data_IF_385308524906
#
_entry.id   IF_385308524906
#
_cell.length_a   1.000
_cell.length_b   1.000
_cell.length_c   1.000
_cell.angle_alpha   90.00
_cell.angle_beta   90.00
_cell.angle_gamma   90.00
#
_symmetry.space_group_name_H-M   'P 1'
#
loop_
_entity.id
_entity.type
_entity.pdbx_description
1 polymer ?
#
# COMPACT_ATOMS: atom_id res chain seq x y z
N UNK A 1 5.92 -29.20 42.77
CA UNK A 1 6.48 -29.41 41.51
C UNK A 1 5.14 -29.27 40.35
N UNK A 2 4.64 -27.75 39.93
CA UNK A 2 4.42 -27.79 39.00
C UNK A 2 5.23 -27.46 37.62
N UNK A 3 4.80 -28.34 36.44
CA UNK A 3 5.31 -28.40 35.46
C UNK A 3 4.31 -27.53 34.42
N UNK A 4 5.02 -26.52 33.93
CA UNK A 4 4.68 -25.20 33.33
C UNK A 4 4.80 -25.68 31.86
N UNK A 5 3.37 -26.25 31.36
CA UNK A 5 3.45 -26.81 29.82
C UNK A 5 3.68 -25.65 28.89
N UNK A 6 5.06 -25.74 28.30
CA UNK A 6 4.92 -24.77 27.19
C UNK A 6 4.17 -24.92 26.05
N UNK A 7 3.12 -24.40 25.74
CA UNK A 7 2.25 -24.25 24.71
C UNK A 7 3.04 -23.30 23.48
N UNK A 8 3.84 -24.59 23.13
CA UNK A 8 4.10 -24.46 21.17
C UNK A 8 3.25 -23.88 20.35
N UNK A 9 3.47 -22.90 19.48
CA UNK A 9 3.38 -21.59 18.37
C UNK A 9 2.20 -22.29 17.64
N UNK A 10 0.31 -22.34 18.34
CA UNK A 10 -0.22 -22.95 17.17
C UNK A 10 -1.30 -21.82 17.95
N UNK A 11 -1.57 -20.76 18.34
CA UNK A 11 -2.51 -19.99 18.39
C UNK A 11 -2.61 -18.58 18.15
N UNK A 12 -1.83 -17.79 16.94
CA UNK A 12 -2.24 -16.33 16.13
C UNK A 12 -3.16 -16.46 15.52
N UNK A 13 -4.41 -16.75 15.57
CA UNK A 13 -5.11 -16.29 15.25
C UNK A 13 -6.14 -15.64 15.72
N UNK A 14 -5.77 -14.38 16.09
CA UNK A 14 -6.84 -13.31 16.43
C UNK A 14 -8.21 -13.30 15.76
N UNK A 15 -9.17 -13.27 16.26
CA UNK A 15 -11.01 -13.35 15.75
C UNK A 15 -10.76 -12.78 15.02
N UNK A 16 -11.01 -12.67 13.33
CA UNK A 16 -11.52 -12.41 12.99
C UNK A 16 -10.29 -12.05 11.27
N UNK A 17 -9.04 -12.81 11.25
CA UNK A 17 -8.08 -12.43 10.67
C UNK A 17 -8.09 -13.40 9.59
N UNK A 18 -8.58 -13.74 8.24
CA UNK A 18 -8.05 -14.14 6.88
C UNK A 18 -6.95 -15.16 6.51
N UNK A 19 -7.18 -16.07 6.16
CA UNK A 19 -6.05 -16.93 5.41
C UNK A 19 -5.16 -16.06 4.76
N UNK A 20 -5.77 -15.50 4.16
CA UNK A 20 -5.01 -14.57 2.70
C UNK A 20 -3.96 -13.42 3.94
N UNK A 21 -4.67 -13.00 4.69
CA UNK A 21 -3.71 -12.14 6.08
C UNK A 21 -2.41 -12.68 6.08
N UNK A 22 -2.54 -13.73 6.82
CA UNK A 22 -1.46 -14.74 7.10
C UNK A 22 -0.73 -15.27 6.46
N UNK A 23 -1.29 -15.36 5.23
CA UNK A 23 -0.30 -15.53 4.13
C UNK A 23 0.66 -14.42 3.86
N UNK A 24 0.24 -13.29 3.66
CA UNK A 24 1.02 -12.40 3.33
C UNK A 24 1.99 -12.04 4.31
N UNK A 25 1.27 -11.71 5.86
CA UNK A 25 2.04 -11.43 6.81
C UNK A 25 3.77 -12.54 6.89
N UNK A 26 3.03 -13.97 6.58
CA UNK A 26 4.14 -14.45 6.44
C UNK A 26 5.28 -14.69 5.34
N UNK A 27 4.90 -14.28 4.14
CA UNK A 27 5.56 -13.77 3.25
C UNK A 27 6.52 -12.86 3.30
N UNK A 28 5.73 -11.62 4.16
CA UNK A 28 6.64 -9.84 4.34
C UNK A 28 7.65 -10.35 5.10
N UNK A 29 7.33 -11.17 6.02
CA UNK A 29 8.47 -11.77 7.15
C UNK A 29 9.74 -12.20 6.51
N UNK A 30 9.23 -13.41 5.84
CA UNK A 30 10.03 -14.12 5.09
C UNK A 30 11.38 -13.83 4.49
N UNK A 31 10.25 -12.35 3.43
CA UNK A 31 11.54 -11.83 2.86
C UNK A 31 13.20 -10.83 3.43
N UNK A 32 12.15 -10.21 4.58
CA UNK A 32 12.99 -9.71 5.15
C UNK A 32 14.25 -10.64 6.05
N UNK A 33 13.70 -11.78 6.20
CA UNK A 33 14.43 -12.64 7.05
C UNK A 33 15.68 -13.11 6.01
N UNK A 34 15.23 -13.78 4.50
CA UNK A 34 15.90 -13.66 3.55
C UNK A 34 17.18 -13.13 3.62
N UNK A 35 16.73 -11.64 3.60
CA UNK A 35 18.05 -10.27 3.69
C UNK A 35 18.46 -10.21 4.79
N UNK A 36 18.24 -11.03 5.87
CA UNK A 36 19.77 -11.36 7.02
C UNK A 36 18.64 -10.39 8.15
N UNK A 37 17.57 -9.80 8.16
CA UNK A 37 17.21 -8.55 8.74
C UNK A 37 16.53 -9.08 10.26
N UNK A 38 16.43 -8.97 11.54
CA UNK A 38 15.53 -9.87 12.73
C UNK A 38 14.52 -9.49 12.51
N UNK A 39 13.35 -9.98 12.36
CA UNK A 39 11.91 -9.81 12.10
C UNK A 39 11.35 -10.31 13.19
N UNK A 40 10.26 -9.15 13.77
CA UNK A 40 9.42 -10.04 14.67
C UNK A 40 7.65 -9.50 14.31
N UNK A 41 6.88 -10.76 13.75
CA UNK A 41 5.59 -10.60 13.75
C UNK A 41 5.08 -9.72 15.14
N UNK A 42 3.93 -9.22 14.99
CA UNK A 42 2.96 -8.70 15.75
C UNK A 42 3.70 -7.98 16.66
N UNK A 43 4.84 -7.52 17.28
CA UNK A 43 5.39 -7.22 18.07
C UNK A 43 4.83 -5.78 18.82
N UNK A 44 4.74 -5.80 19.52
CA UNK A 44 4.05 -4.84 20.73
C UNK A 44 4.99 -3.38 20.62
N UNK A 45 4.27 -2.42 20.33
CA UNK A 45 4.84 -1.25 20.51
C UNK A 45 3.98 -0.62 21.82
N UNK A 46 4.88 -0.73 23.16
CA UNK A 46 4.39 0.15 24.50
C UNK A 46 3.88 1.19 23.81
N UNK A 47 4.65 2.42 23.96
CA UNK A 47 4.77 3.62 23.73
C UNK A 47 3.71 3.80 22.57
N UNK A 48 3.63 3.37 21.94
CA UNK A 48 2.28 3.78 20.69
C UNK A 48 1.12 2.95 20.83
N UNK A 49 0.94 1.59 21.87
CA UNK A 49 0.04 0.94 22.14
C UNK A 49 -0.37 0.33 21.01
N UNK A 50 0.80 -0.05 19.82
CA UNK A 50 0.44 -0.68 18.69
C UNK A 50 1.10 -1.64 18.25
N UNK A 51 0.99 -2.48 17.44
CA UNK A 51 1.11 -3.97 16.85
C UNK A 51 1.18 -3.54 15.30
N UNK A 52 1.97 -3.57 14.68
CA UNK A 52 2.68 -3.55 13.26
C UNK A 52 2.52 -5.48 12.81
N UNK A 53 2.29 -5.25 11.75
CA UNK A 53 2.15 -7.04 10.89
C UNK A 53 3.37 -7.59 11.03
N UNK A 54 4.20 -7.32 10.86
CA UNK A 54 5.75 -7.00 11.03
C UNK A 54 6.76 -6.15 11.29
N UNK A 55 7.27 -6.22 12.29
CA UNK A 55 8.37 -5.44 12.73
C UNK A 55 9.60 -5.71 12.19
N UNK A 56 11.00 -5.17 11.15
CA UNK A 56 11.99 -5.65 10.72
C UNK A 56 12.92 -4.84 11.67
N UNK A 57 13.81 -5.15 12.56
CA UNK A 57 14.67 -4.62 12.97
C UNK A 57 16.16 -4.78 11.98
N UNK A 58 16.80 -3.25 12.18
CA UNK A 58 17.75 -3.42 11.27
C UNK A 58 18.77 -2.04 11.81
N UNK A 59 19.89 -2.67 11.94
CA UNK A 59 21.20 -2.07 12.66
C UNK A 59 21.75 -0.85 11.65
N UNK A 60 22.05 0.19 12.22
CA UNK A 60 22.56 1.22 11.51
C UNK A 60 21.62 1.79 10.62
N UNK A 61 20.42 1.92 10.76
CA UNK A 61 18.58 2.22 9.75
C UNK A 61 18.00 2.36 11.18
N UNK A 62 16.62 3.15 10.57
CA UNK A 62 15.30 3.39 11.36
C UNK A 62 14.83 2.20 11.10
N UNK A 63 14.85 1.12 11.97
CA UNK A 63 13.68 -0.33 11.94
C UNK A 63 12.32 0.26 11.02
N UNK A 64 11.38 -1.23 10.14
CA UNK A 64 10.76 -1.13 9.48
C UNK A 64 9.25 -1.69 10.06
N UNK A 65 8.21 -0.98 10.05
CA UNK A 65 7.04 -1.68 10.10
C UNK A 65 6.45 -2.04 8.49
N UNK A 66 5.61 -3.30 8.85
CA UNK A 66 4.97 -3.43 7.47
C UNK A 66 4.00 -3.95 7.59
N UNK A 67 2.61 -2.53 7.29
CA UNK A 67 1.20 -3.58 7.41
C UNK A 67 0.80 -3.74 6.27
N UNK A 68 0.24 -5.10 6.46
CA UNK A 68 -0.81 -5.44 5.31
C UNK A 68 -2.02 -5.40 5.37
N UNK A 69 -2.43 -4.73 4.54
CA UNK A 69 -4.22 -3.94 5.13
C UNK A 69 -5.18 -5.34 4.22
N UNK A 70 -5.65 -5.81 4.43
CA UNK A 70 -6.61 -6.57 3.97
C UNK A 70 -8.41 -6.61 4.63
N UNK A 71 -8.43 -6.33 5.41
CA UNK A 71 -9.60 -5.56 6.23
C UNK A 71 -9.83 -4.16 5.89
N UNK A 72 -11.34 -3.59 6.33
CA UNK A 72 -11.24 -2.42 6.35
C UNK A 72 -11.28 -1.36 7.30
N UNK A 73 -10.18 -0.23 7.11
CA UNK A 73 -9.81 0.70 8.38
C UNK A 73 -10.90 2.40 8.14
N UNK A 74 -10.83 2.52 9.34
CA UNK A 74 -11.35 4.49 9.43
C UNK A 74 -9.86 5.21 8.93
N UNK A 75 -10.79 6.34 7.84
CA UNK A 75 -9.51 7.29 7.64
C UNK A 75 -8.60 7.62 8.99
N UNK A 76 -9.22 8.01 10.43
CA UNK A 76 -8.59 8.16 11.97
C UNK A 76 -7.34 6.77 11.94
N UNK A 77 -8.43 6.19 12.03
CA UNK A 77 -7.48 4.98 12.47
C UNK A 77 -5.78 4.87 11.81
N UNK A 78 -6.42 4.81 10.49
CA UNK A 78 -4.86 4.77 9.58
C UNK A 78 -3.77 6.48 9.67
N UNK A 79 -4.37 7.27 10.11
CA UNK A 79 -4.03 8.55 10.65
C UNK A 79 -3.21 8.46 11.50
N UNK A 80 -3.64 8.03 12.76
CA UNK A 80 -3.82 7.86 14.28
C UNK A 80 -2.24 6.58 14.11
N UNK A 81 -1.88 5.83 13.44
CA UNK A 81 -1.20 4.38 13.53
C UNK A 81 0.06 5.15 12.67
N UNK A 82 -0.67 5.46 11.67
CA UNK A 82 0.81 6.21 10.96
C UNK A 82 1.59 7.55 11.85
N UNK A 83 0.99 8.08 11.98
CA UNK A 83 1.41 9.27 12.89
C UNK A 83 2.01 8.55 14.00
N UNK A 84 1.79 7.67 14.46
CA UNK A 84 2.38 6.51 16.09
C UNK A 84 3.73 6.43 15.50
N UNK A 85 4.06 5.54 14.14
CA UNK A 85 5.03 5.19 13.56
C UNK A 85 6.00 6.36 13.36
N UNK A 86 5.74 7.55 13.06
CA UNK A 86 6.56 8.78 12.58
C UNK A 86 6.44 9.36 13.91
N UNK A 87 6.25 9.35 15.28
CA UNK A 87 6.84 10.40 16.12
C UNK A 87 7.93 9.49 17.20
N UNK A 88 7.91 8.03 16.58
CA UNK A 88 9.39 7.68 16.57
C UNK A 88 10.89 7.05 15.74
N UNK A 89 9.97 7.79 14.94
CA UNK A 89 11.39 7.69 13.79
C UNK A 89 11.11 6.23 13.03
N UNK A 90 10.13 5.45 13.48
CA UNK A 90 9.61 3.88 12.39
C UNK A 90 8.98 4.35 11.36
N UNK A 91 10.48 3.77 9.87
CA UNK A 91 9.52 4.11 8.74
C UNK A 91 8.77 2.72 8.90
N UNK A 92 7.46 2.65 7.56
CA UNK A 92 6.52 1.70 7.11
C UNK A 92 6.03 2.06 6.22
N UNK A 93 5.90 0.83 5.47
CA UNK A 93 4.34 0.53 4.63
C UNK A 93 3.57 0.27 5.12
N UNK A 94 2.74 0.94 4.07
CA UNK A 94 1.02 0.20 3.99
C UNK A 94 0.87 -0.33 2.66
N UNK A 95 0.49 -1.79 2.74
CA UNK A 95 1.09 -2.90 1.82
C UNK A 95 -0.82 -3.46 1.33
N UNK A 96 -1.60 -3.09 0.76
CA UNK A 96 -2.86 -3.26 0.61
C UNK A 96 -2.72 -5.11 -0.47
N UNK A 97 -3.78 -5.57 0.80
CA UNK A 97 -4.52 -6.95 -0.13
C UNK A 97 -5.28 -6.55 -1.37
N UNK A 98 -5.66 -8.15 -1.80
CA UNK A 98 -6.15 -7.85 -3.37
C UNK A 98 -7.54 -7.28 -3.55
N UNK A 99 -8.25 -7.32 -2.54
CA UNK A 99 -9.59 -6.10 -2.74
C UNK A 99 -9.67 -4.86 -3.06
N UNK A 100 -8.49 -4.46 -2.60
CA UNK A 100 -7.83 -2.79 -3.12
C UNK A 100 -7.72 -2.44 -4.30
N UNK A 101 -7.14 -3.26 -4.91
CA UNK A 101 -6.56 -2.63 -6.45
C UNK A 101 -7.41 -1.78 -7.01
N UNK A 102 -6.83 -0.68 -7.76
CA UNK A 102 -7.00 0.08 -8.42
C UNK A 102 -8.15 -0.65 -9.82
N UNK A 103 -9.20 -0.15 -9.94
CA UNK A 103 -10.06 -0.74 -11.02
C UNK A 103 -10.32 0.78 -12.11
N UNK A 104 -10.90 1.23 -12.84
CA UNK A 104 -11.72 2.62 -13.73
C UNK A 104 -11.79 3.58 -12.38
N UNK A 105 -12.02 3.49 -11.75
CA UNK A 105 -12.34 4.35 -10.02
C UNK A 105 -11.67 3.57 -9.42
N UNK A 106 -11.00 5.60 -8.63
CA UNK A 106 -10.46 5.28 -7.27
C UNK A 106 -11.71 5.69 -6.07
N UNK A 107 -11.64 4.61 -5.62
CA UNK A 107 -12.32 4.53 -4.31
C UNK A 107 -12.31 5.00 -3.28
N UNK A 108 -12.65 5.74 -2.58
CA UNK A 108 -12.41 6.43 -1.09
C UNK A 108 -11.85 5.19 0.09
N UNK A 109 -11.99 3.50 -0.30
CA UNK A 109 -11.26 2.67 0.81
C UNK A 109 -9.99 2.44 0.03
N UNK A 110 -9.71 2.68 -0.84
CA UNK A 110 -8.77 2.59 -1.49
C UNK A 110 -7.40 4.19 -1.59
N UNK A 111 -7.88 5.15 -1.25
CA UNK A 111 -7.92 6.15 -1.98
C UNK A 111 -6.92 6.85 -0.86
N UNK A 112 -7.54 6.72 0.22
CA UNK A 112 -6.52 6.86 1.39
C UNK A 112 -5.25 6.45 1.92
N UNK A 113 -4.77 5.37 1.66
CA UNK A 113 -3.65 4.66 1.48
C UNK A 113 -2.71 5.24 0.15
N UNK A 114 -2.80 6.13 -0.61
CA UNK A 114 -1.99 6.89 -1.64
C UNK A 114 -0.81 7.05 -1.00
N UNK A 115 0.10 7.19 -1.60
CA UNK A 115 1.33 7.78 -1.00
C UNK A 115 2.49 8.67 -2.19
N UNK A 116 3.16 9.58 -2.24
CA UNK A 116 3.53 10.14 -2.80
C UNK A 116 5.05 9.36 -2.11
N UNK A 117 5.99 9.68 -3.77
CA UNK A 117 7.45 9.51 -4.11
C UNK A 117 8.16 10.49 -5.32
N UNK A 118 9.04 10.84 -4.75
CA UNK A 118 9.23 12.07 -6.37
C UNK A 118 9.65 11.17 -7.55
N UNK A 119 10.05 9.78 -7.42
CA UNK A 119 10.63 8.75 -8.78
C UNK A 119 9.41 8.33 -9.32
N UNK A 120 7.90 7.76 -8.36
CA UNK A 120 6.96 7.43 -8.72
C UNK A 120 5.75 8.27 -9.17
N UNK A 121 5.85 9.47 -8.28
CA UNK A 121 4.31 10.11 -8.08
C UNK A 121 3.38 9.41 -7.03
N UNK A 122 2.23 9.67 -7.33
CA UNK A 122 1.31 8.65 -6.59
C UNK A 122 1.20 7.35 -6.70
N UNK A 123 1.68 6.69 -5.64
CA UNK A 123 1.83 5.12 -5.69
C UNK A 123 0.78 4.19 -4.46
N UNK A 124 0.58 3.15 -4.87
CA UNK A 124 0.03 2.06 -3.99
C UNK A 124 0.89 0.80 -3.97
N UNK A 125 0.43 0.17 -2.78
CA UNK A 125 1.60 -1.13 -2.83
C UNK A 125 0.33 -2.55 -3.03
N UNK A 126 0.32 -3.52 -3.55
CA UNK A 126 -0.71 -4.24 -3.36
C UNK A 126 0.23 -5.60 -3.19
N UNK A 127 0.28 -6.37 -2.28
CA UNK A 127 0.33 -8.31 -1.95
C UNK A 127 -0.07 -9.21 -2.80
N UNK A 128 0.10 -10.24 -3.42
CA UNK A 128 -0.25 -11.10 -4.09
C UNK A 128 0.58 -12.41 -3.42
N UNK A 129 -0.16 -13.03 -2.05
CA UNK A 129 0.29 -13.68 -1.56
C UNK A 129 0.42 -15.11 -1.96
N UNK A 130 0.11 -15.44 -3.20
CA UNK A 130 -0.62 -16.48 -4.25
C UNK A 130 0.65 -16.62 -4.68
N UNK A 131 1.14 -15.38 -6.09
CA UNK A 131 2.28 -16.09 -6.68
C UNK A 131 3.39 -15.03 -6.13
N UNK A 132 3.54 -14.79 -4.82
CA UNK A 132 4.55 -14.00 -4.44
C UNK A 132 5.61 -13.00 -4.84
N UNK A 133 4.10 -11.73 -5.10
CA UNK A 133 4.39 -10.55 -5.80
C UNK A 133 3.99 -9.32 -5.10
N UNK A 134 4.43 -8.33 -5.01
CA UNK A 134 4.10 -7.09 -4.82
C UNK A 134 3.62 -6.41 -6.26
N UNK A 135 2.84 -5.70 -6.11
CA UNK A 135 2.02 -4.83 -7.64
C UNK A 135 2.29 -3.63 -6.90
N UNK A 136 3.38 -2.74 -8.15
CA UNK A 136 3.25 -1.14 -7.49
C UNK A 136 2.27 -0.42 -8.77
N UNK A 137 1.41 0.20 -8.45
CA UNK A 137 0.77 1.21 -9.07
C UNK A 137 0.88 2.47 -8.80
N UNK A 138 1.91 3.22 -9.88
CA UNK A 138 2.05 4.43 -9.64
C UNK A 138 2.15 5.51 -10.82
N UNK A 139 2.66 6.53 -10.85
CA UNK A 139 2.02 7.84 -11.61
C UNK A 139 0.55 7.30 -11.48
N UNK A 140 0.14 7.85 -10.26
CA UNK A 140 -1.72 7.27 -10.19
C UNK A 140 -2.20 8.98 -10.34
N UNK A 141 -3.02 9.01 -11.43
CA UNK A 141 -3.66 10.30 -11.30
C UNK A 141 -5.14 9.88 -11.92
N UNK A 142 -6.09 11.13 -11.43
CA UNK A 142 -7.35 11.03 -11.31
C UNK A 142 -7.68 12.75 -12.03
N UNK A 143 -8.47 12.50 -12.99
CA UNK A 143 -8.97 13.73 -13.65
C UNK A 143 -10.73 13.57 -13.61
N UNK A 144 -11.50 14.50 -13.69
CA UNK A 144 -13.23 14.07 -13.78
C UNK A 144 -13.71 14.02 -14.97
N UNK A 145 -14.47 12.58 -14.76
CA UNK A 145 -14.87 12.25 -15.92
C UNK A 145 -13.99 11.13 -16.55
N UNK A 146 -13.00 10.97 -16.16
CA UNK A 146 -12.33 10.44 -16.90
C UNK A 146 -12.04 8.82 -16.12
N UNK A 147 -11.67 7.54 -16.53
CA UNK A 147 -11.09 6.64 -15.82
C UNK A 147 -9.56 7.20 -14.70
N UNK A 148 -9.58 6.97 -13.95
CA UNK A 148 -8.14 6.62 -13.17
C UNK A 148 -6.92 5.80 -14.28
N UNK A 149 -5.91 6.85 -14.73
CA UNK A 149 -4.98 5.88 -15.26
C UNK A 149 -3.71 6.06 -14.04
N UNK A 150 -2.88 4.87 -14.05
CA UNK A 150 -1.94 4.37 -13.73
C UNK A 150 -0.87 3.64 -14.67
N UNK A 151 0.28 3.60 -14.05
CA UNK A 151 1.29 2.66 -14.74
C UNK A 151 1.45 1.31 -13.45
N UNK A 152 2.21 0.32 -13.97
CA UNK A 152 1.69 -1.15 -13.08
C UNK A 152 3.82 -1.78 -13.17
N UNK A 153 4.00 -1.84 -11.97
CA UNK A 153 5.17 -3.24 -11.86
C UNK A 153 5.01 -3.93 -11.23
N UNK A 154 6.14 -4.79 -11.04
CA UNK A 154 6.07 -6.05 -10.00
C UNK A 154 7.24 -6.33 -9.81
N UNK A 155 7.58 -6.53 -8.32
CA UNK A 155 8.18 -7.07 -7.50
C UNK A 155 8.30 -8.80 -6.99
N UNK A 156 9.31 -8.97 -6.68
CA UNK A 156 9.30 -10.57 -5.85
C UNK A 156 9.95 -10.31 -4.34
N UNK A 157 10.31 -9.37 -4.38
CA UNK A 157 10.96 -9.25 -3.02
C UNK A 157 11.21 -7.55 -2.44
N UNK A 158 11.42 -7.12 -1.21
CA UNK A 158 11.24 -6.04 -0.69
C UNK A 158 12.75 -5.53 -1.18
N UNK A 159 13.60 -6.47 -1.51
CA UNK A 159 14.98 -5.80 -2.05
C UNK A 159 14.65 -5.20 -3.22
N UNK A 160 13.94 -5.72 -4.63
CA UNK A 160 13.37 -5.26 -6.04
C UNK A 160 12.63 -3.98 -5.64
N UNK A 161 11.99 -4.44 -4.43
CA UNK A 161 10.56 -2.82 -3.91
C UNK A 161 11.76 -1.83 -3.77
N UNK A 162 13.13 -1.87 -2.76
CA UNK A 162 13.58 -0.84 -2.96
C UNK A 162 14.37 -0.24 -4.08
N UNK A 163 14.72 -1.36 -4.68
CA UNK A 163 15.44 -1.03 -5.97
C UNK A 163 14.10 -0.36 -6.95
N UNK A 164 13.40 -0.53 -6.85
CA UNK A 164 12.04 0.14 -7.90
C UNK A 164 11.71 1.80 -7.53
N UNK A 165 11.90 1.73 -5.92
CA UNK A 165 11.68 3.34 -5.91
C UNK A 165 13.07 4.09 -6.27
N UNK A 166 14.02 3.61 -6.17
CA UNK A 166 15.44 3.74 -6.48
C UNK A 166 15.62 5.08 -8.49
N UNK A 167 14.72 3.83 -8.84
CA UNK A 167 14.53 3.85 -10.35
C UNK A 167 13.49 5.12 -10.53
N UNK A 168 14.42 6.15 -12.07
CA UNK A 168 14.07 7.50 -12.45
C UNK A 168 12.88 7.14 -12.87
N UNK A 169 11.65 7.16 -12.58
CA UNK A 169 10.34 7.29 -13.84
C UNK A 169 9.75 8.43 -14.17
N UNK A 170 10.30 9.59 -13.90
CA UNK A 170 9.96 10.93 -13.97
C UNK A 170 8.90 10.62 -15.59
N UNK A 171 9.97 10.73 -16.66
CA UNK A 171 9.22 11.49 -18.19
C UNK A 171 7.91 10.51 -18.19
N UNK A 172 7.72 9.27 -17.71
CA UNK A 172 6.63 8.58 -17.88
C UNK A 172 5.46 9.17 -17.28
N UNK A 173 5.30 9.71 -16.02
CA UNK A 173 4.72 10.26 -15.35
C UNK A 173 4.06 11.72 -15.95
N UNK A 174 5.26 12.23 -16.49
CA UNK A 174 4.98 13.54 -17.38
C UNK A 174 3.93 13.16 -18.60
N UNK A 175 3.98 12.37 -19.10
CA UNK A 175 3.60 12.09 -20.34
C UNK A 175 2.11 11.36 -20.29
N UNK A 176 1.96 10.45 -19.06
CA UNK A 176 0.74 9.93 -18.78
C UNK A 176 0.29 11.41 -18.23
N UNK A 177 0.79 12.50 -17.75
CA UNK A 177 -0.27 13.72 -17.11
C UNK A 177 -0.88 14.52 -18.38
N UNK A 178 0.44 14.73 -19.72
CA UNK A 178 0.23 15.40 -20.55
C UNK A 178 -1.12 14.80 -21.33
N UNK A 179 -1.45 13.09 -21.61
CA UNK A 179 -2.73 12.40 -21.83
C UNK A 179 -3.45 12.73 -21.75
N UNK A 180 -3.60 12.28 -20.22
CA UNK A 180 -5.03 12.20 -19.11
C UNK A 180 -5.54 13.76 -19.26
N UNK A 181 -4.60 15.28 -19.20
CA UNK A 181 -5.48 16.32 -19.75
C UNK A 181 -5.56 16.48 -20.68
N UNK A 182 -5.23 16.15 -21.94
CA UNK A 182 -6.17 16.48 -23.27
C UNK A 182 -7.33 15.53 -23.77
N UNK A 183 -7.36 14.31 -22.22
CA UNK A 183 -8.40 13.57 -22.71
C UNK A 183 -9.83 14.05 -22.36
N UNK A 184 -9.09 14.78 -20.95
CA UNK A 184 -10.32 15.72 -20.05
C UNK A 184 -10.76 16.69 -20.96
N UNK A 185 -9.88 17.31 -21.15
CA UNK A 185 -10.28 18.88 -21.98
C UNK A 185 -11.27 17.73 -23.18
N UNK A 186 -10.70 17.11 -24.17
CA UNK A 186 -11.97 16.69 -25.46
C UNK A 186 -13.57 15.81 -24.04
N UNK A 187 -13.27 16.13 -23.13
CA UNK A 187 -14.56 14.97 -22.23
C UNK A 187 -15.64 16.27 -21.92
N UNK A 188 -14.55 17.70 -21.72
CA UNK A 188 -15.44 18.55 -21.39
C UNK A 188 -15.69 19.23 -22.31
N UNK A 189 -15.21 19.58 -23.14
CA UNK A 189 -16.04 19.81 -24.42
C UNK A 189 -17.12 19.40 -24.99
N UNK A 190 -17.36 18.01 -24.99
CA UNK A 190 -18.24 16.76 -25.41
C UNK A 190 -19.33 17.34 -24.34
N UNK A 191 -18.94 17.51 -23.30
CA UNK A 191 -20.36 18.24 -22.33
C UNK A 191 -21.22 18.85 -22.49
N UNK A 192 -20.15 20.32 -22.51
CA UNK A 192 -20.57 21.07 -22.23
C UNK A 192 -21.69 21.53 -24.23
N UNK A 193 -20.97 20.79 -25.24
CA UNK A 193 -22.25 20.92 -26.27
C UNK A 193 -23.53 20.16 -25.64
N UNK A 194 -23.40 18.93 -25.27
CA UNK A 194 -24.66 18.64 -25.10
C UNK A 194 -25.63 19.42 -23.82
N UNK A 195 -24.74 20.09 -22.65
CA UNK A 195 -25.91 21.01 -21.99
C UNK A 195 -26.42 21.96 -22.75
N UNK A 196 -25.49 22.44 -23.94
CA UNK A 196 -26.16 23.80 -24.85
C UNK A 196 -27.44 23.73 -25.38
N UNK A 197 -27.50 22.01 -25.79
CA UNK A 197 -28.42 21.60 -26.89
C UNK A 197 -30.29 21.31 -26.15
N UNK A 198 -29.72 21.33 -24.41
CA UNK A 198 -30.79 20.66 -23.89
C UNK A 198 -31.75 22.63 -23.39
N UNK A 199 -30.87 23.62 -23.67
CA UNK A 199 -31.32 24.86 -23.25
C UNK A 199 -32.49 25.18 -24.15
N UNK A 200 -32.44 24.55 -25.25
CA UNK A 200 -33.47 24.81 -26.55
C UNK A 200 -34.63 23.92 -26.74
N UNK A 201 -35.20 23.77 -25.70
CA UNK A 201 -36.72 23.28 -25.80
C UNK A 201 -37.87 24.04 -24.74
#
# INVERSE_FOLDING_TARGET
MHFAHYKSACNLFTEGETVAHLKGKKLLAKWEEELGYSVQPEAYLSDLKQRPDVLVKRQGRNDLALEYQCAPITPKRLVERSNGYRSIGLNFFWILGQKYKLGKKLTNATAKFIRWNASLGFYLLFLDPINEKIEIDYGIQKADFLPVRYLRGYVKSLRELRDFFNRNHSWKMYRLSADLRAEQSKKLEVRLHFSKGKIRK
#
